data_IF_717587275943
#
_entry.id   IF_717587275943
#
_cell.length_a   1.000
_cell.length_b   1.000
_cell.length_c   1.000
_cell.angle_alpha   90.00
_cell.angle_beta   90.00
_cell.angle_gamma   90.00
#
_symmetry.space_group_name_H-M   'P 1'
#
loop_
_entity.id
_entity.type
_entity.pdbx_description
1 polymer ?
#
# COMPACT_ATOMS: atom_id res chain seq x y z
N UNK A 1 34.82 27.08 9.90
CA UNK A 1 34.40 26.62 10.55
C UNK A 1 32.82 26.96 10.12
N UNK A 2 32.46 26.59 9.19
CA UNK A 2 30.73 26.97 8.86
C UNK A 2 29.69 25.75 9.62
N UNK A 3 29.12 26.54 10.86
CA UNK A 3 28.25 25.52 11.65
C UNK A 3 27.13 25.64 10.86
N UNK A 4 26.80 24.72 9.98
CA UNK A 4 25.74 23.90 9.46
C UNK A 4 24.22 23.86 10.49
N UNK A 5 23.44 24.77 10.79
CA UNK A 5 22.49 24.89 11.53
C UNK A 5 21.89 24.30 10.86
N UNK A 6 21.25 22.86 11.32
CA UNK A 6 19.93 22.24 10.73
C UNK A 6 19.17 22.44 11.38
N UNK A 7 18.44 23.25 11.18
CA UNK A 7 16.91 23.96 11.24
C UNK A 7 16.26 22.59 11.96
N UNK A 8 16.03 22.20 12.89
CA UNK A 8 14.82 20.87 13.34
C UNK A 8 13.72 20.87 12.58
N UNK A 9 13.19 20.14 11.92
CA UNK A 9 11.97 20.50 11.08
C UNK A 9 11.04 20.54 12.24
N UNK A 10 10.31 21.83 12.15
CA UNK A 10 9.11 21.78 13.43
C UNK A 10 7.92 21.12 13.10
N UNK A 11 8.08 19.93 13.53
CA UNK A 11 6.55 18.99 13.81
C UNK A 11 5.46 19.93 14.38
N UNK A 12 4.40 19.89 13.62
CA UNK A 12 2.88 20.83 13.96
C UNK A 12 2.23 19.60 15.03
N UNK A 13 1.49 20.45 15.74
CA UNK A 13 0.91 19.65 17.13
C UNK A 13 0.38 18.64 16.11
N UNK A 14 0.22 18.26 15.34
CA UNK A 14 -0.55 17.05 15.26
C UNK A 14 0.16 16.34 14.73
N UNK A 15 1.00 16.10 14.09
CA UNK A 15 2.41 14.84 13.97
C UNK A 15 2.96 14.67 15.09
N UNK A 16 3.00 15.37 16.14
CA UNK A 16 3.25 14.97 17.42
C UNK A 16 2.16 14.04 18.24
N UNK A 17 0.91 14.24 18.19
CA UNK A 17 0.06 13.54 18.38
C UNK A 17 0.20 11.99 17.74
N UNK A 18 0.02 12.19 16.43
CA UNK A 18 0.20 10.88 15.62
C UNK A 18 1.19 10.07 15.94
N UNK A 19 2.48 10.45 16.39
CA UNK A 19 3.94 9.80 16.55
C UNK A 19 3.67 9.53 18.19
N UNK A 20 2.94 9.84 18.89
CA UNK A 20 2.74 9.77 20.13
C UNK A 20 1.96 8.36 20.16
N UNK A 21 0.48 8.09 19.98
CA UNK A 21 -0.29 7.36 19.65
C UNK A 21 0.04 5.91 18.15
N UNK A 22 1.12 5.76 17.65
CA UNK A 22 1.40 5.54 17.01
C UNK A 22 2.07 4.45 17.46
N UNK A 23 2.24 3.36 17.64
CA UNK A 23 3.15 1.90 17.50
C UNK A 23 4.51 2.45 17.26
N UNK A 24 5.70 2.19 18.13
CA UNK A 24 6.56 2.48 17.98
C UNK A 24 7.65 1.77 16.28
N UNK A 25 6.64 0.93 15.78
CA UNK A 25 7.23 0.12 14.68
C UNK A 25 6.66 0.78 13.46
N UNK A 26 5.32 1.97 13.39
CA UNK A 26 4.87 2.30 12.66
C UNK A 26 5.67 3.85 12.80
N UNK A 27 6.19 4.33 13.24
CA UNK A 27 6.51 6.02 13.28
C UNK A 27 7.72 5.91 11.96
N UNK A 28 8.28 5.42 11.71
CA UNK A 28 9.20 5.37 10.50
C UNK A 28 8.20 5.21 9.30
N UNK A 29 6.94 5.15 9.27
CA UNK A 29 6.08 4.36 8.50
C UNK A 29 4.77 5.76 8.08
N UNK A 30 4.43 6.55 9.00
CA UNK A 30 3.69 7.63 9.49
C UNK A 30 3.53 8.56 7.89
N UNK A 31 4.07 8.46 7.22
CA UNK A 31 4.39 9.28 5.66
C UNK A 31 3.34 8.45 4.99
N UNK A 32 3.16 7.27 4.98
CA UNK A 32 2.40 6.47 4.12
C UNK A 32 0.85 6.61 4.55
N UNK A 33 0.69 6.89 5.95
CA UNK A 33 -0.47 7.45 6.21
C UNK A 33 -1.34 9.31 5.64
N UNK A 34 -0.16 9.60 5.02
CA UNK A 34 -0.60 10.98 4.73
C UNK A 34 -2.01 10.67 3.38
N UNK A 35 -2.51 11.51 3.58
CA UNK A 35 -4.00 11.84 2.51
C UNK A 35 -3.50 11.85 0.94
N UNK A 36 -2.28 12.23 1.03
CA UNK A 36 -1.65 12.80 -0.43
C UNK A 36 -1.33 10.96 -1.47
N UNK A 37 -0.20 10.39 -0.20
CA UNK A 37 0.05 8.96 -0.31
C UNK A 37 -0.90 7.92 -0.35
N UNK A 38 -2.04 8.05 0.23
CA UNK A 38 -3.75 7.20 0.29
C UNK A 38 -3.70 7.40 -1.09
N UNK A 39 -4.61 8.42 -1.46
CA UNK A 39 -5.20 8.98 -2.64
C UNK A 39 -3.84 8.36 -3.94
N UNK A 40 -3.04 8.58 -4.04
CA UNK A 40 -1.79 8.85 -5.01
C UNK A 40 -1.51 7.59 -5.16
N UNK A 41 -1.99 6.28 -4.01
CA UNK A 41 -1.70 4.61 -3.85
C UNK A 41 -1.24 4.02 -5.56
N UNK A 42 -2.91 4.26 -6.08
CA UNK A 42 -3.29 3.74 -6.90
C UNK A 42 -2.12 4.06 -8.57
N UNK A 43 -1.81 5.33 -8.41
CA UNK A 43 -0.14 5.98 -9.58
C UNK A 43 1.17 4.48 -9.31
N UNK A 44 1.45 4.08 -8.30
CA UNK A 44 2.29 3.42 -7.81
C UNK A 44 2.41 2.05 -9.09
N UNK A 45 0.93 1.00 -8.80
CA UNK A 45 0.91 -0.14 -9.83
C UNK A 45 0.56 0.62 -11.05
N UNK A 46 0.24 1.56 -11.70
CA UNK A 46 -0.16 1.76 -13.03
C UNK A 46 0.81 2.23 -13.43
N UNK A 47 2.13 3.47 -12.75
CA UNK A 47 3.16 3.37 -13.35
C UNK A 47 4.54 1.80 -13.75
N UNK A 48 4.37 1.14 -12.76
CA UNK A 48 4.58 -0.17 -12.88
C UNK A 48 4.47 -0.80 -13.87
N UNK A 49 2.73 -0.72 -14.01
CA UNK A 49 2.26 -1.61 -15.24
C UNK A 49 2.37 -1.19 -16.68
N UNK A 50 2.34 0.63 -16.78
CA UNK A 50 2.80 1.06 -18.14
C UNK A 50 4.48 0.51 -18.24
N UNK A 51 5.52 1.04 -17.38
CA UNK A 51 6.71 0.43 -17.37
C UNK A 51 7.29 -0.95 -17.66
N UNK A 52 6.65 -2.00 -17.37
CA UNK A 52 6.70 -3.36 -16.98
C UNK A 52 6.06 -3.94 -19.04
N UNK A 53 5.05 -2.93 -19.15
CA UNK A 53 4.91 -3.23 -20.44
C UNK A 53 5.55 -2.60 -21.30
N UNK A 54 6.20 -1.92 -21.46
CA UNK A 54 7.13 -0.69 -22.08
C UNK A 54 8.93 -1.97 -22.35
N UNK A 55 9.21 -2.58 -21.19
CA UNK A 55 10.12 -3.61 -21.19
C UNK A 55 10.01 -4.80 -21.80
N UNK A 56 8.36 -4.87 -22.23
CA UNK A 56 8.19 -6.37 -22.72
C UNK A 56 8.35 -6.18 -24.45
N UNK A 57 8.30 -5.04 -25.03
CA UNK A 57 8.43 -4.30 -26.41
C UNK A 57 10.08 -4.76 -26.57
N UNK A 58 10.97 -4.34 -25.71
CA UNK A 58 12.51 -4.48 -25.34
C UNK A 58 12.65 -6.17 -25.45
N UNK A 59 11.89 -6.65 -24.93
CA UNK A 59 12.61 -8.03 -24.32
C UNK A 59 11.11 -8.99 -24.62
N UNK A 60 10.82 -9.32 -25.76
CA UNK A 60 9.66 -10.28 -25.60
C UNK A 60 9.32 -11.24 -25.31
N UNK A 61 8.45 -12.07 -24.80
CA UNK A 61 8.46 -13.05 -24.36
C UNK A 61 8.96 -14.50 -25.57
N UNK A 62 9.90 -15.59 -24.84
CA UNK A 62 10.13 -16.54 -26.11
C UNK A 62 9.11 -17.34 -26.37
N UNK A 63 8.64 -17.79 -25.13
CA UNK A 63 7.24 -18.76 -25.22
C UNK A 63 5.76 -17.79 -24.87
N UNK A 64 5.16 -17.78 -26.16
CA UNK A 64 4.25 -16.92 -26.53
C UNK A 64 3.07 -17.78 -26.16
N UNK A 65 1.75 -17.42 -25.22
CA UNK A 65 0.28 -18.22 -25.44
C UNK A 65 -0.30 -17.13 -26.81
N UNK A 66 -1.02 -18.27 -27.07
CA UNK A 66 -2.01 -17.56 -28.11
C UNK A 66 -3.13 -16.44 -27.82
N UNK A 67 -3.02 -16.02 -26.63
CA UNK A 67 -3.79 -14.96 -26.65
C UNK A 67 -2.65 -14.04 -25.82
N UNK A 68 -1.40 -14.12 -25.57
CA UNK A 68 -0.73 -13.30 -25.41
C UNK A 68 -0.36 -11.90 -26.40
N UNK A 69 -0.31 -10.88 -26.11
CA UNK A 69 0.24 -9.54 -26.68
C UNK A 69 1.27 -8.96 -26.08
N UNK A 70 1.34 -8.11 -26.56
CA UNK A 70 3.19 -7.45 -25.63
C UNK A 70 2.74 -7.32 -24.27
N UNK A 71 2.00 -7.00 -24.20
CA UNK A 71 1.51 -6.11 -22.79
C UNK A 71 0.66 -7.29 -21.46
N UNK A 72 0.26 -8.70 -22.32
CA UNK A 72 -0.52 -9.34 -22.08
C UNK A 72 -0.38 -9.54 -20.26
N UNK A 73 1.03 -9.86 -19.97
CA UNK A 73 1.43 -10.18 -18.35
C UNK A 73 1.29 -8.80 -17.46
N UNK A 74 1.61 -7.85 -18.01
CA UNK A 74 1.61 -6.22 -17.07
C UNK A 74 0.08 -6.03 -17.14
N UNK A 75 -0.70 -6.40 -18.31
CA UNK A 75 -2.57 -6.03 -17.97
C UNK A 75 -2.82 -6.98 -17.11
N UNK A 76 -2.77 -8.63 -17.51
CA UNK A 76 -3.05 -9.47 -16.29
C UNK A 76 -2.72 -9.25 -14.55
N UNK A 77 -1.55 -9.01 -14.85
CA UNK A 77 -0.82 -8.79 -13.17
C UNK A 77 -1.98 -7.44 -12.49
N UNK A 78 -2.27 -6.69 -13.53
CA UNK A 78 -2.68 -5.55 -13.11
C UNK A 78 -4.35 -5.26 -12.69
N UNK A 79 -5.06 -6.14 -13.21
CA UNK A 79 -6.18 -6.48 -12.88
C UNK A 79 -6.45 -7.61 -12.25
N UNK A 80 -5.66 -8.36 -12.18
CA UNK A 80 -5.67 -9.03 -10.79
C UNK A 80 -5.32 -8.83 -9.53
N UNK A 81 -4.26 -7.39 -9.63
CA UNK A 81 -3.65 -7.08 -8.31
C UNK A 81 -5.23 -5.54 -8.20
N UNK A 82 -5.65 -5.44 -8.67
CA UNK A 82 -6.66 -4.18 -8.72
C UNK A 82 -7.97 -5.17 -8.13
N UNK A 83 -8.28 -6.56 -8.50
CA UNK A 83 -9.30 -7.22 -8.07
C UNK A 83 -8.96 -7.63 -6.45
N UNK A 84 -7.97 -8.00 -6.26
CA UNK A 84 -7.64 -8.74 -4.90
C UNK A 84 -7.97 -7.33 -3.98
N UNK A 85 -7.19 -6.16 -4.40
CA UNK A 85 -7.09 -5.01 -3.27
C UNK A 85 -8.74 -4.72 -3.20
N UNK A 86 -9.28 -4.35 -4.30
CA UNK A 86 -10.87 -3.99 -3.72
C UNK A 86 -11.52 -4.73 -3.88
N UNK A 87 -11.34 -6.59 -3.20
CA UNK A 87 -11.71 -7.59 -2.99
C UNK A 87 -11.55 -7.39 -0.82
N UNK A 88 -10.96 -6.08 -0.57
CA UNK A 88 -10.69 -6.06 0.86
C UNK A 88 -12.08 -6.44 1.51
N UNK A 89 -12.73 -5.47 1.06
CA UNK A 89 -14.25 -4.89 2.22
C UNK A 89 -14.91 -6.53 2.28
N UNK A 90 -15.06 -7.67 1.01
CA UNK A 90 -15.83 -8.94 0.76
C UNK A 90 -14.92 -9.57 1.59
N UNK A 91 -13.85 -10.13 2.03
CA UNK A 91 -12.78 -10.63 2.25
C UNK A 91 -12.76 -10.46 3.78
N UNK A 92 -12.69 -9.54 4.61
CA UNK A 92 -12.94 -8.70 5.70
C UNK A 92 -14.10 -9.09 6.38
N UNK A 93 -15.40 -9.30 5.67
CA UNK A 93 -16.81 -9.55 5.58
C UNK A 93 -16.67 -10.97 5.82
N UNK A 94 -16.14 -11.95 5.40
CA UNK A 94 -16.60 -13.10 5.23
C UNK A 94 -15.53 -13.68 6.03
N UNK A 95 -14.18 -13.52 6.14
CA UNK A 95 -13.24 -13.52 7.49
C UNK A 95 -13.27 -13.13 8.64
N UNK A 96 -13.81 -11.82 8.69
CA UNK A 96 -14.66 -10.90 10.02
C UNK A 96 -14.67 -11.97 10.84
N UNK A 97 -14.11 -12.27 11.74
CA UNK A 97 -14.35 -12.99 13.25
C UNK A 97 -15.33 -12.28 14.28
N UNK A 98 -16.35 -12.52 14.91
CA UNK A 98 -17.14 -11.73 15.87
C UNK A 98 -16.28 -10.83 16.94
N UNK A 99 -16.13 -9.83 17.48
CA UNK A 99 -15.62 -9.13 18.13
C UNK A 99 -15.49 -10.03 19.67
N UNK A 100 -16.36 -10.38 20.11
CA UNK A 100 -16.15 -11.36 21.34
C UNK A 100 -15.56 -12.92 21.23
N UNK A 101 -14.66 -13.01 19.89
CA UNK A 101 -14.36 -14.54 19.92
C UNK A 101 -13.55 -15.05 20.51
N UNK A 102 -12.12 -14.00 21.52
CA UNK A 102 -11.60 -14.14 22.40
C UNK A 102 -11.84 -14.49 23.46
N UNK A 103 -13.09 -14.00 23.72
CA UNK A 103 -13.88 -14.21 25.34
C UNK A 103 -13.39 -12.92 26.61
N UNK A 104 -12.94 -12.06 26.10
CA UNK A 104 -13.06 -10.66 27.31
C UNK A 104 -14.00 -9.96 26.99
N UNK A 105 -15.30 -10.52 27.08
CA UNK A 105 -16.86 -9.93 27.24
C UNK A 105 -17.19 -10.92 28.73
N UNK A 106 -17.26 -9.47 29.71
CA UNK A 106 -17.48 -9.84 31.10
C UNK A 106 -16.85 -10.95 32.03
N UNK A 107 -16.34 -10.36 32.63
CA UNK A 107 -14.85 -10.81 33.63
C UNK A 107 -14.81 -9.96 34.90
N UNK A 108 -15.53 -8.67 35.08
CA UNK A 108 -15.46 -7.60 36.17
C UNK A 108 -16.59 -7.63 36.94
N UNK A 109 -17.05 -8.67 37.32
CA UNK A 109 -18.18 -9.07 38.61
C UNK A 109 -18.11 -9.90 39.36
#
# INVERSE_FOLDING_TARGET
MTDSSKSKPTLSPREIVERAEAHPAAVPFLWLGSEKVRRGFIVVPLVGTILFSLLGLIYPLHHKAPWDFFASYAVIGFVSYSFVVLSAWPLFKLLGRPENYYGEGDGDE
#
